data_IF_359494485044
#
_entry.id   IF_359494485044
#
_cell.length_a   1.000
_cell.length_b   1.000
_cell.length_c   1.000
_cell.angle_alpha   90.00
_cell.angle_beta   90.00
_cell.angle_gamma   90.00
#
_symmetry.space_group_name_H-M   'P 1'
#
loop_
_entity.id
_entity.type
_entity.pdbx_description
1 polymer ?
#
# COMPACT_ATOMS: atom_id res chain seq x y z
N UNK A 1 2.10 -13.20 47.98
CA UNK A 1 1.53 -13.51 46.26
C UNK A 1 2.71 -12.27 45.44
N UNK A 2 3.76 -12.70 45.12
CA UNK A 2 4.10 -11.83 43.74
C UNK A 2 3.53 -11.63 42.42
N UNK A 3 2.90 -11.18 42.35
CA UNK A 3 2.36 -10.84 40.27
C UNK A 3 3.50 -10.90 39.55
N UNK A 4 3.33 -12.15 38.70
CA UNK A 4 4.02 -11.95 37.83
C UNK A 4 3.85 -10.86 37.00
N UNK A 5 4.96 -9.83 36.18
CA UNK A 5 4.38 -8.88 35.72
C UNK A 5 4.93 -9.72 33.88
N UNK A 6 3.57 -9.95 33.28
CA UNK A 6 3.71 -10.37 32.04
C UNK A 6 4.78 -9.38 31.04
N UNK A 7 5.97 -10.07 30.88
CA UNK A 7 6.42 -8.91 29.92
C UNK A 7 6.30 -9.15 28.47
N UNK A 8 5.63 -7.54 28.08
CA UNK A 8 5.49 -7.62 26.95
C UNK A 8 6.53 -7.64 25.82
N UNK A 9 6.69 -8.88 25.23
CA UNK A 9 7.92 -9.07 24.57
C UNK A 9 7.77 -8.07 23.67
N UNK A 10 9.23 -7.26 23.89
CA UNK A 10 9.02 -5.78 22.68
C UNK A 10 9.14 -6.23 21.24
N UNK A 11 8.83 -5.87 20.44
CA UNK A 11 8.65 -5.83 19.06
C UNK A 11 9.76 -5.91 18.43
N UNK A 12 10.67 -6.40 17.14
CA UNK A 12 11.63 -6.76 16.92
C UNK A 12 11.84 -5.44 15.45
N UNK A 13 12.84 -5.16 15.32
CA UNK A 13 12.44 -3.85 14.41
C UNK A 13 12.11 -3.75 12.51
N UNK A 14 12.30 -5.27 12.42
CA UNK A 14 11.76 -5.64 11.31
C UNK A 14 9.93 -5.91 11.34
N UNK A 15 9.85 -6.63 12.18
CA UNK A 15 8.22 -6.66 12.96
C UNK A 15 7.60 -5.47 12.83
N UNK A 16 8.59 -4.10 13.54
CA UNK A 16 7.53 -2.82 13.62
C UNK A 16 7.49 -2.39 12.02
N UNK A 17 8.40 -2.22 11.29
CA UNK A 17 8.31 -2.53 9.96
C UNK A 17 7.13 -2.69 9.09
N UNK A 18 6.95 -4.36 9.87
CA UNK A 18 5.91 -5.29 9.01
C UNK A 18 4.62 -4.50 9.73
N UNK A 19 4.54 -4.18 10.49
CA UNK A 19 3.16 -4.12 11.09
C UNK A 19 2.87 -2.65 10.46
N UNK A 20 3.88 -1.68 10.44
CA UNK A 20 3.66 -0.03 9.84
C UNK A 20 3.18 -0.26 9.01
N UNK A 21 3.33 -1.41 7.79
CA UNK A 21 3.17 -1.67 6.33
C UNK A 21 1.55 -2.15 6.24
N UNK A 22 1.60 -3.03 7.03
CA UNK A 22 0.28 -3.50 7.27
C UNK A 22 -0.93 -2.99 7.86
N UNK A 23 -0.73 -2.08 8.60
CA UNK A 23 -2.02 -0.82 9.17
C UNK A 23 -1.42 -0.01 7.45
N UNK A 24 -0.92 0.47 6.69
CA UNK A 24 -1.34 1.30 5.71
C UNK A 24 0.22 1.22 4.69
N UNK A 25 -0.19 0.83 3.34
CA UNK A 25 0.52 0.81 2.81
C UNK A 25 0.13 1.68 0.95
N UNK A 26 0.73 1.99 0.53
CA UNK A 26 2.14 2.34 0.42
C UNK A 26 2.69 3.29 1.56
N UNK A 27 3.57 3.35 1.88
CA UNK A 27 4.02 4.08 3.12
C UNK A 27 5.52 5.17 2.25
N UNK A 28 5.61 6.75 2.61
CA UNK A 28 6.58 7.45 2.28
C UNK A 28 7.72 6.64 3.15
N UNK A 29 9.31 6.87 2.92
CA UNK A 29 10.46 6.70 3.76
C UNK A 29 10.43 7.32 5.56
N UNK A 30 10.12 8.68 5.49
CA UNK A 30 9.06 9.17 6.88
C UNK A 30 8.12 8.73 7.68
N UNK A 31 7.56 8.41 7.00
CA UNK A 31 5.93 7.72 6.97
C UNK A 31 6.19 6.59 7.95
N UNK A 32 6.89 5.74 7.16
CA UNK A 32 7.39 4.22 7.72
C UNK A 32 8.31 4.36 8.82
N UNK A 33 9.17 4.99 8.87
CA UNK A 33 10.39 5.55 10.16
C UNK A 33 9.28 5.83 11.28
N UNK A 34 8.75 7.54 10.88
CA UNK A 34 8.13 7.70 12.14
C UNK A 34 6.76 6.51 12.89
N UNK A 35 6.46 5.91 11.70
CA UNK A 35 5.10 4.65 12.36
C UNK A 35 5.72 3.48 12.54
N UNK A 36 6.90 2.63 12.76
CA UNK A 36 7.70 1.83 13.09
C UNK A 36 8.90 2.40 14.57
N UNK A 37 8.21 3.63 14.98
CA UNK A 37 8.77 4.33 16.34
C UNK A 37 10.77 3.48 16.18
N UNK A 38 11.01 3.54 15.22
CA UNK A 38 12.75 3.21 14.91
C UNK A 38 13.44 4.45 14.94
N UNK A 39 14.27 4.56 15.32
CA UNK A 39 15.43 5.61 15.28
C UNK A 39 15.73 5.85 13.93
N UNK A 40 16.82 7.07 12.94
CA UNK A 40 17.31 6.66 12.18
C UNK A 40 18.48 5.41 11.96
N UNK A 41 19.30 5.43 12.64
CA UNK A 41 20.37 4.09 12.64
C UNK A 41 19.57 3.12 12.80
N UNK A 42 18.44 2.49 13.15
CA UNK A 42 17.82 1.34 13.31
C UNK A 42 17.37 1.60 12.11
N UNK A 43 16.27 2.04 11.90
CA UNK A 43 15.68 2.13 10.45
C UNK A 43 16.25 1.95 9.76
N UNK A 44 17.69 2.70 8.71
CA UNK A 44 18.29 2.27 7.44
C UNK A 44 18.85 0.99 7.24
N UNK A 45 19.32 0.32 8.43
CA UNK A 45 20.21 -0.81 8.04
C UNK A 45 18.87 -2.11 8.04
N UNK A 46 17.96 -1.83 8.66
CA UNK A 46 16.79 -2.63 8.77
C UNK A 46 15.70 -2.87 7.26
N UNK A 47 15.69 -1.28 7.00
CA UNK A 47 14.62 -1.68 5.53
C UNK A 47 15.57 -1.87 4.45
N UNK A 48 16.94 -1.44 4.30
CA UNK A 48 18.02 -1.81 3.91
C UNK A 48 17.52 -3.68 3.57
N UNK A 49 18.24 -4.18 4.65
CA UNK A 49 18.36 -5.40 4.66
C UNK A 49 17.03 -6.01 4.21
N UNK A 50 15.73 -5.77 4.80
CA UNK A 50 14.35 -6.09 4.08
C UNK A 50 14.31 -5.98 2.74
N UNK A 51 14.38 -4.82 1.80
CA UNK A 51 14.70 -5.14 0.64
C UNK A 51 15.62 -5.69 -0.55
N UNK A 52 16.64 -5.89 0.24
CA UNK A 52 17.63 -7.13 -0.13
C UNK A 52 17.10 -8.27 -0.08
N UNK A 53 15.99 -8.74 0.76
CA UNK A 53 15.67 -10.12 1.27
C UNK A 53 14.14 -10.29 0.79
N UNK A 54 13.68 -8.68 -0.63
CA UNK A 54 12.37 -9.08 -0.84
C UNK A 54 11.06 -9.45 0.34
N UNK A 55 11.16 -9.06 1.13
CA UNK A 55 10.22 -8.62 2.59
C UNK A 55 9.07 -6.98 1.80
N UNK A 56 9.99 -6.27 1.44
CA UNK A 56 9.76 -5.07 1.13
C UNK A 56 9.98 -4.78 -0.05
N UNK A 57 8.84 -3.95 -0.84
CA UNK A 57 9.70 -3.29 -2.00
C UNK A 57 9.34 -1.92 -2.17
N UNK A 58 10.41 -0.50 -2.87
CA UNK A 58 10.34 0.58 -3.02
C UNK A 58 9.31 0.31 -4.42
N UNK A 59 8.52 0.79 -4.50
CA UNK A 59 8.06 1.27 -5.06
C UNK A 59 8.28 2.62 -6.03
N UNK A 60 9.45 3.01 -6.91
CA UNK A 60 9.73 3.81 -7.83
C UNK A 60 8.79 4.56 -8.50
N UNK A 61 8.45 5.38 -8.12
CA UNK A 61 7.63 6.91 -8.49
C UNK A 61 8.90 8.12 -8.23
N UNK A 62 9.09 7.92 -9.27
CA UNK A 62 9.79 9.24 -9.67
C UNK A 62 11.55 9.17 -9.55
N UNK A 63 12.34 9.66 -10.97
CA UNK A 63 13.98 9.83 -10.66
C UNK A 63 14.37 11.00 -10.08
N UNK A 64 13.58 11.71 -9.41
CA UNK A 64 14.02 12.96 -8.59
C UNK A 64 13.50 12.73 -6.76
N UNK A 65 12.44 11.75 -6.99
CA UNK A 65 12.60 11.91 -5.12
C UNK A 65 13.95 10.97 -4.45
N UNK A 66 14.77 11.19 -3.77
CA UNK A 66 15.63 10.37 -3.24
C UNK A 66 15.18 9.08 -1.75
N UNK A 67 13.86 9.87 -1.73
CA UNK A 67 13.14 8.34 -0.79
C UNK A 67 12.04 7.89 -1.31
N UNK A 68 12.18 6.60 -2.05
CA UNK A 68 11.00 5.95 -2.92
C UNK A 68 9.48 5.83 -1.83
N UNK A 69 8.54 5.27 -2.13
CA UNK A 69 6.98 5.02 -1.30
C UNK A 69 7.43 3.25 -1.20
N UNK A 70 7.77 2.98 0.01
CA UNK A 70 7.74 1.38 0.90
C UNK A 70 6.20 0.68 0.69
N UNK A 71 6.42 -0.69 0.20
CA UNK A 71 5.69 -1.61 0.60
C UNK A 71 5.83 -3.09 1.10
N UNK A 72 4.76 -3.66 1.16
CA UNK A 72 5.16 -5.25 1.81
C UNK A 72 5.26 -5.67 -0.18
N UNK A 73 6.46 -6.77 -0.19
CA UNK A 73 6.08 -7.16 -1.76
C UNK A 73 5.03 -7.89 -2.29
N UNK A 74 4.22 -8.73 -1.25
CA UNK A 74 2.73 -8.92 -1.75
C UNK A 74 1.89 -8.03 -1.85
N UNK A 75 2.28 -6.32 -1.66
CA UNK A 75 1.53 -5.43 -2.40
C UNK A 75 1.17 -5.47 -3.62
N UNK A 76 0.18 -5.03 -4.43
CA UNK A 76 -0.19 -4.80 -5.68
C UNK A 76 -0.42 -3.49 -6.03
N UNK A 77 0.07 -3.03 -7.15
CA UNK A 77 -0.46 -1.11 -7.22
C UNK A 77 -2.00 -1.55 -7.75
N UNK A 78 -2.79 -2.69 -8.36
CA UNK A 78 -3.96 -2.46 -7.67
C UNK A 78 -4.75 -2.34 -7.06
N UNK A 79 -3.84 -3.09 -5.75
CA UNK A 79 -4.41 -3.19 -4.55
C UNK A 79 -4.56 -1.02 -3.93
N UNK A 80 -3.65 -0.85 -4.33
CA UNK A 80 -3.16 1.11 -4.20
C UNK A 80 -4.75 1.55 -4.63
N UNK A 81 -5.12 1.19 -6.39
CA UNK A 81 -6.07 1.61 -6.51
C UNK A 81 -7.59 1.26 -5.63
N UNK A 82 -7.72 0.17 -5.49
CA UNK A 82 -8.55 -0.49 -4.35
C UNK A 82 -8.87 0.38 -3.42
N UNK A 83 -7.74 0.73 -2.66
CA UNK A 83 -7.57 1.27 -1.43
C UNK A 83 -7.98 3.18 -1.31
N UNK A 84 -7.49 3.36 -2.83
CA UNK A 84 -7.94 4.74 -2.62
C UNK A 84 -9.32 4.69 -3.37
N UNK A 85 -10.28 4.27 -3.90
CA UNK A 85 -11.41 3.68 -4.69
C UNK A 85 -12.27 3.70 -3.21
N UNK A 86 -12.25 3.03 -2.06
CA UNK A 86 -13.02 2.12 -1.36
C UNK A 86 -14.17 3.14 -0.46
N UNK A 87 -13.74 4.36 -0.70
CA UNK A 87 -15.02 5.24 -0.29
C UNK A 87 -15.60 6.17 -1.09
N UNK A 88 -15.21 5.95 -1.94
CA UNK A 88 -15.67 6.96 -3.40
C UNK A 88 -16.54 6.61 -4.68
N UNK A 89 -15.84 5.28 -4.68
CA UNK A 89 -16.66 4.17 -5.64
C UNK A 89 -17.19 2.90 -5.26
N UNK A 90 -18.40 2.92 -5.66
CA UNK A 90 -19.41 1.33 -5.46
C UNK A 90 -19.33 0.17 -6.23
N UNK A 91 -19.09 0.96 -7.67
CA UNK A 91 -18.53 0.08 -8.60
C UNK A 91 -17.62 0.40 -9.72
N UNK A 92 -17.01 -0.81 -9.91
CA UNK A 92 -15.52 -0.34 -11.06
C UNK A 92 -15.57 -1.79 -12.06
N UNK A 93 -15.37 -1.05 -13.72
CA UNK A 93 -15.00 -2.02 -14.46
C UNK A 93 -13.59 -2.43 -14.38
N UNK A 94 -13.49 -3.69 -15.10
CA UNK A 94 -12.55 -4.40 -15.15
C UNK A 94 -11.19 -3.36 -16.20
N UNK A 95 -11.89 -2.70 -17.25
CA UNK A 95 -10.97 -2.34 -18.62
C UNK A 95 -10.58 -0.93 -17.47
N UNK A 96 -11.29 0.01 -16.53
CA UNK A 96 -10.46 1.01 -15.96
C UNK A 96 -9.43 0.36 -15.23
N UNK A 97 -9.71 -0.36 -14.39
CA UNK A 97 -8.93 -0.84 -13.39
C UNK A 97 -7.49 -1.44 -14.19
N UNK A 98 -7.66 -2.33 -15.45
CA UNK A 98 -6.78 -2.47 -16.25
C UNK A 98 -5.70 -1.12 -17.00
N UNK A 99 -6.49 -0.26 -17.17
CA UNK A 99 -5.89 1.01 -17.35
C UNK A 99 -5.30 2.09 -16.68
N UNK A 100 -5.50 1.45 -15.55
CA UNK A 100 -5.12 2.41 -13.73
C UNK A 100 -3.72 1.91 -13.63
N UNK A 101 -3.80 0.65 -13.53
CA UNK A 101 -2.13 -0.14 -13.28
C UNK A 101 -1.73 -0.26 -14.41
N UNK A 102 -1.87 -0.52 -15.87
CA UNK A 102 -1.23 -0.11 -17.48
C UNK A 102 -1.37 -1.68 -17.38
N UNK A 103 -2.06 -2.56 -17.09
CA UNK A 103 -1.82 -4.71 -17.51
C UNK A 103 -3.08 -4.81 -18.17
N UNK A 104 -3.07 -5.60 -19.18
CA UNK A 104 -4.60 -6.32 -19.92
C UNK A 104 -5.27 -6.88 -18.63
N UNK A 105 -7.09 -6.43 -19.00
CA UNK A 105 -7.45 -6.78 -18.23
C UNK A 105 -7.47 -8.57 -17.56
N UNK A 106 -7.12 -9.22 -18.70
CA UNK A 106 -6.96 -10.99 -18.31
C UNK A 106 -5.52 -10.80 -17.20
N UNK A 107 -4.65 -10.06 -17.08
CA UNK A 107 -3.73 -10.98 -16.15
C UNK A 107 -3.89 -9.96 -14.68
N UNK A 108 -5.14 -9.25 -14.66
CA UNK A 108 -5.35 -8.75 -13.26
C UNK A 108 -6.78 -9.20 -12.55
N UNK A 109 -7.33 -9.58 -13.91
CA UNK A 109 -8.76 -10.52 -13.31
C UNK A 109 -9.17 -11.03 -12.17
N UNK A 110 -8.37 -12.35 -11.90
CA UNK A 110 -8.31 -13.13 -10.86
C UNK A 110 -7.98 -12.14 -9.16
N UNK A 111 -6.96 -11.36 -9.65
CA UNK A 111 -7.12 -10.20 -8.14
C UNK A 111 -7.60 -9.35 -8.18
N UNK A 112 -8.01 -8.78 -8.89
CA UNK A 112 -9.52 -7.85 -9.16
C UNK A 112 -10.16 -8.08 -8.45
N UNK A 113 -11.11 -9.50 -8.90
CA UNK A 113 -11.90 -10.02 -8.01
C UNK A 113 -12.12 -10.26 -6.68
N UNK A 114 -10.78 -10.79 -6.28
CA UNK A 114 -10.17 -10.80 -5.06
C UNK A 114 -10.23 -9.57 -3.88
N UNK A 115 -9.79 -8.35 -4.90
CA UNK A 115 -9.84 -7.08 -4.25
C UNK A 115 -10.82 -6.44 -4.00
N UNK A 116 -11.97 -6.60 -4.92
CA UNK A 116 -13.12 -5.88 -5.12
C UNK A 116 -13.69 -6.64 -4.16
N UNK A 117 -13.94 -8.00 -3.19
CA UNK A 117 -14.51 -8.65 -2.52
C UNK A 117 -13.85 -8.02 -1.34
N UNK A 118 -12.51 -7.86 -1.37
CA UNK A 118 -11.92 -7.66 -0.11
C UNK A 118 -12.53 -5.80 0.34
N UNK A 119 -12.40 -5.04 -1.07
CA UNK A 119 -13.36 -3.43 -0.38
C UNK A 119 -14.50 -2.78 -0.72
N UNK A 120 -15.17 -4.41 -0.84
CA UNK A 120 -16.89 -4.43 -1.08
C UNK A 120 -17.23 -3.21 -2.40
N UNK A 121 -15.64 -3.09 -3.14
CA UNK A 121 -16.58 -2.87 -4.64
C UNK A 121 -16.48 -3.36 -5.27
N UNK A 122 -17.65 -3.15 -6.04
CA UNK A 122 -18.50 -4.66 -7.73
C UNK A 122 -17.77 -4.22 -8.64
N UNK A 123 -17.02 -5.47 -9.17
CA UNK A 123 -16.96 -5.34 -10.87
C UNK A 123 -18.44 -5.40 -11.43
N UNK A 124 -18.25 -4.48 -12.44
CA UNK A 124 -19.05 -4.73 -12.98
C UNK A 124 -18.49 -3.98 -15.04
N UNK A 125 -19.81 -3.98 -15.56
CA UNK A 125 -19.17 -3.06 -17.40
C UNK A 125 -18.94 -2.07 -17.16
N UNK A 126 -19.56 -0.82 -16.19
CA UNK A 126 -19.26 -0.07 -16.11
C UNK A 126 -18.80 0.86 -14.55
N UNK A 127 -17.99 1.76 -14.39
CA UNK A 127 -17.91 2.01 -13.00
C UNK A 127 -18.87 3.33 -12.51
N UNK A 128 -19.14 3.30 -11.09
CA UNK A 128 -20.04 3.92 -10.43
C UNK A 128 -20.18 4.57 -9.03
N UNK A 129 -20.08 5.60 -8.68
CA UNK A 129 -20.18 6.79 -10.10
C UNK A 129 -19.01 6.91 -11.37
N UNK A 130 -19.43 7.28 -12.40
CA UNK A 130 -19.21 7.64 -13.69
C UNK A 130 -18.08 8.40 -13.47
N UNK A 131 -16.75 8.17 -13.41
CA UNK A 131 -15.94 9.28 -12.65
C UNK A 131 -14.58 9.08 -13.63
N UNK A 132 -14.01 10.07 -14.60
CA UNK A 132 -12.50 10.93 -14.25
C UNK A 132 -11.68 10.42 -12.81
N UNK A 133 -11.99 9.22 -12.24
CA UNK A 133 -11.50 9.03 -11.27
C UNK A 133 -9.90 8.58 -11.18
N UNK A 134 -9.37 8.59 -12.11
CA UNK A 134 -7.52 8.79 -12.47
C UNK A 134 -7.70 9.98 -12.65
N UNK A 135 -8.32 11.17 -12.90
CA UNK A 135 -7.59 12.42 -13.02
C UNK A 135 -8.10 12.99 -11.69
N UNK A 136 -9.43 13.15 -10.69
CA UNK A 136 -9.20 13.46 -9.16
C UNK A 136 -8.49 12.60 -8.16
N UNK A 137 -7.86 10.70 -8.73
CA UNK A 137 -6.88 10.40 -8.01
C UNK A 137 -5.77 10.88 -7.69
N UNK A 138 -5.55 11.37 -9.30
CA UNK A 138 -4.03 11.95 -9.51
C UNK A 138 -4.07 13.71 -9.35
N UNK A 139 -5.29 14.72 -8.53
CA UNK A 139 -5.65 15.42 -8.19
C UNK A 139 -5.10 15.09 -6.93
N UNK A 140 -5.94 14.42 -6.07
CA UNK A 140 -5.46 14.02 -4.60
C UNK A 140 -4.61 14.22 -4.44
N UNK A 141 -3.74 13.08 -5.11
CA UNK A 141 -2.28 12.69 -4.89
C UNK A 141 -1.52 13.74 -5.02
N UNK A 142 -1.40 15.13 -5.64
CA UNK A 142 -0.85 16.24 -5.84
C UNK A 142 -1.44 17.44 -4.78
N UNK A 143 -2.43 17.30 -4.13
CA UNK A 143 -2.79 18.50 -3.48
C UNK A 143 -2.70 18.03 -1.30
N UNK A 144 -2.05 16.82 -1.71
CA UNK A 144 -1.64 16.32 -0.16
C UNK A 144 -0.04 16.55 0.05
N UNK A 145 0.74 17.68 -0.80
CA UNK A 145 1.89 17.92 -0.26
C UNK A 145 2.04 18.70 0.90
#
# INVERSE_FOLDING_TARGET
MRRSKKMRRKLSSDAKIIWALMKKQPRSFEGLRKKSGLSRSQFYPTIEFMIDRGIVKEIKNKPHLTKGLFALFNYTDLEEIFILMKNHVTRVSLDDLAQAVGKPPTEIEREAYRLAQKYEIKISSETYPPVAIFDRLRQWSLEKK
#
